data_IF_804534870259
#
_entry.id   IF_804534870259
#
_cell.length_a   1.000
_cell.length_b   1.000
_cell.length_c   1.000
_cell.angle_alpha   90.00
_cell.angle_beta   90.00
_cell.angle_gamma   90.00
#
_symmetry.space_group_name_H-M   'P 1'
#
loop_
_entity.id
_entity.type
_entity.pdbx_description
1 polymer ?
#
# COMPACT_ATOMS: atom_id res chain seq x y z
N UNK A 1 -21.45 -15.72 20.07
CA UNK A 1 -21.25 -14.07 21.00
C UNK A 1 -19.90 -13.32 21.09
N UNK A 2 -19.79 -12.30 20.01
CA UNK A 2 -18.32 -11.65 20.11
C UNK A 2 -19.19 -9.86 20.03
N UNK A 3 -18.73 -9.20 21.23
CA UNK A 3 -18.83 -7.87 20.84
C UNK A 3 -17.88 -7.37 20.11
N UNK A 4 -18.44 -6.32 19.34
CA UNK A 4 -17.21 -5.60 18.77
C UNK A 4 -17.34 -3.97 19.35
N UNK A 5 -16.39 -3.40 20.08
CA UNK A 5 -15.87 -2.18 20.01
C UNK A 5 -16.69 -0.83 19.10
N UNK A 6 -17.53 -0.44 19.32
CA UNK A 6 -17.72 0.35 18.52
C UNK A 6 -16.82 2.11 18.48
N UNK A 7 -16.67 2.78 17.33
CA UNK A 7 -15.73 3.84 17.40
C UNK A 7 -16.25 4.90 18.33
N UNK A 8 -17.04 4.44 19.39
CA UNK A 8 -17.57 5.59 20.51
C UNK A 8 -16.90 5.13 21.43
N UNK A 9 -16.59 3.61 22.19
CA UNK A 9 -15.82 3.01 23.35
C UNK A 9 -16.89 2.23 23.82
N UNK A 10 -18.55 2.24 23.11
CA UNK A 10 -19.44 1.48 23.97
C UNK A 10 -19.72 0.10 22.88
N UNK A 11 -19.51 -0.97 23.74
CA UNK A 11 -20.12 -2.46 23.29
C UNK A 11 -21.21 -2.29 22.29
N UNK A 12 -21.43 -3.14 21.14
CA UNK A 12 -22.09 -3.62 20.25
C UNK A 12 -22.57 -4.82 20.55
N UNK A 13 -24.04 -5.63 21.24
CA UNK A 13 -24.15 -6.67 20.80
C UNK A 13 -24.88 -7.41 19.56
N UNK A 14 -23.92 -8.10 18.83
CA UNK A 14 -24.58 -8.62 17.59
C UNK A 14 -25.28 -10.30 17.79
N UNK A 15 -26.65 -10.17 17.55
CA UNK A 15 -26.90 -12.43 17.20
C UNK A 15 -26.92 -12.40 15.89
N UNK A 16 -26.10 -13.40 15.50
CA UNK A 16 -25.92 -13.86 14.50
C UNK A 16 -26.09 -15.12 14.08
N UNK A 17 -27.49 -15.31 13.11
CA UNK A 17 -27.98 -16.61 13.36
C UNK A 17 -27.54 -17.14 11.70
N UNK A 18 -27.09 -18.39 11.55
CA UNK A 18 -26.65 -19.18 10.25
C UNK A 18 -27.53 -20.45 10.23
N UNK A 19 -28.10 -20.35 9.11
CA UNK A 19 -28.67 -21.90 8.78
C UNK A 19 -28.95 -21.97 7.64
N UNK A 20 -28.53 -23.96 6.99
CA UNK A 20 -28.78 -23.50 5.54
C UNK A 20 -30.20 -23.97 5.23
N UNK A 21 -30.58 -23.44 4.77
CA UNK A 21 -32.21 -23.39 4.08
C UNK A 21 -32.37 -23.87 2.68
N UNK A 22 -32.87 -24.23 2.02
CA UNK A 22 -33.83 -24.40 0.93
C UNK A 22 -34.57 -23.44 0.29
N UNK A 23 -35.45 -23.08 1.24
CA UNK A 23 -36.31 -21.96 0.77
C UNK A 23 -36.26 -20.92 2.51
N UNK A 24 -36.54 -20.15 2.29
CA UNK A 24 -36.54 -18.86 3.21
C UNK A 24 -38.25 -17.95 3.00
N UNK A 25 -39.35 -18.61 3.69
CA UNK A 25 -40.14 -17.64 3.86
C UNK A 25 -40.38 -16.76 5.14
N UNK A 26 -41.53 -16.22 5.14
CA UNK A 26 -42.36 -14.97 6.30
C UNK A 26 -42.18 -15.87 7.39
N UNK A 27 -42.18 -17.19 7.36
CA UNK A 27 -42.57 -18.35 8.65
C UNK A 27 -41.11 -18.03 9.45
N UNK A 28 -40.19 -18.27 8.64
CA UNK A 28 -39.08 -18.71 8.90
C UNK A 28 -38.07 -17.38 9.66
N UNK A 29 -38.25 -16.31 8.58
CA UNK A 29 -38.16 -14.89 9.51
C UNK A 29 -38.32 -14.38 10.80
N UNK A 30 -40.07 -14.84 10.58
CA UNK A 30 -40.72 -14.97 12.11
C UNK A 30 -40.11 -16.03 13.44
N UNK A 31 -39.96 -16.98 12.98
CA UNK A 31 -38.87 -18.06 14.20
C UNK A 31 -37.60 -17.25 14.42
N UNK A 32 -37.56 -16.98 13.93
CA UNK A 32 -36.21 -16.23 14.19
C UNK A 32 -35.56 -15.21 15.27
N UNK A 33 -36.65 -14.42 14.89
CA UNK A 33 -36.73 -13.39 15.55
C UNK A 33 -37.60 -13.56 16.90
N UNK A 34 -38.41 -13.97 17.12
CA UNK A 34 -39.33 -14.88 18.10
C UNK A 34 -38.07 -15.43 19.00
N UNK A 35 -37.08 -16.14 18.51
CA UNK A 35 -35.93 -17.16 19.30
C UNK A 35 -35.00 -15.57 20.00
N UNK A 36 -34.72 -14.77 19.43
CA UNK A 36 -33.95 -13.74 19.32
C UNK A 36 -34.23 -12.65 20.37
N UNK A 37 -35.89 -12.59 20.62
CA UNK A 37 -36.52 -12.12 21.62
C UNK A 37 -36.43 -12.93 22.83
N UNK A 38 -36.34 -13.82 23.25
CA UNK A 38 -36.15 -14.74 24.16
C UNK A 38 -35.28 -14.52 25.10
N UNK A 39 -34.22 -14.08 24.48
CA UNK A 39 -32.94 -13.47 25.45
C UNK A 39 -33.57 -12.37 26.13
N UNK A 40 -32.53 -12.15 27.33
CA UNK A 40 -32.77 -11.25 28.14
C UNK A 40 -32.29 -9.80 27.77
N UNK A 41 -31.52 -9.50 26.97
CA UNK A 41 -31.41 -8.06 26.55
C UNK A 41 -31.19 -8.30 24.85
N UNK A 42 -32.03 -7.03 24.15
CA UNK A 42 -32.35 -7.16 23.09
C UNK A 42 -30.90 -6.93 21.96
N UNK A 43 -30.53 -7.60 21.13
CA UNK A 43 -29.25 -7.36 19.96
C UNK A 43 -29.21 -5.87 19.30
N UNK A 44 -27.87 -4.99 19.68
CA UNK A 44 -28.47 -3.97 18.64
C UNK A 44 -28.23 -4.28 17.25
N UNK A 45 -27.73 -5.38 16.96
CA UNK A 45 -27.98 -5.78 15.51
C UNK A 45 -28.21 -7.49 15.45
N UNK A 46 -29.04 -7.97 14.29
CA UNK A 46 -29.69 -9.32 13.77
C UNK A 46 -28.87 -9.65 12.71
N UNK A 47 -28.15 -10.09 12.72
CA UNK A 47 -27.43 -10.71 10.97
C UNK A 47 -27.74 -12.01 10.63
N UNK A 48 -28.65 -12.53 9.87
CA UNK A 48 -28.80 -13.51 9.30
C UNK A 48 -28.59 -13.89 7.75
N UNK A 49 -27.87 -15.14 7.75
CA UNK A 49 -27.35 -15.57 7.07
C UNK A 49 -27.77 -17.08 7.05
N UNK A 50 -28.16 -17.12 5.34
CA UNK A 50 -29.16 -18.11 4.48
C UNK A 50 -27.99 -18.79 2.88
N UNK A 51 -28.32 -19.90 3.31
CA UNK A 51 -27.84 -20.68 2.23
C UNK A 51 -28.65 -20.72 0.74
N UNK A 52 -29.57 -20.20 0.41
CA UNK A 52 -31.18 -19.84 -0.40
C UNK A 52 -30.99 -18.33 -0.84
N UNK A 53 -31.43 -18.07 -1.61
CA UNK A 53 -31.82 -16.60 -2.23
C UNK A 53 -33.79 -16.44 -1.56
N UNK A 54 -33.73 -14.82 -1.47
CA UNK A 54 -34.78 -14.86 -0.43
C UNK A 54 -35.17 -13.47 -1.14
N UNK A 55 -36.88 -13.70 -0.93
CA UNK A 55 -37.44 -12.86 -2.17
C UNK A 55 -37.78 -11.49 -1.12
N UNK A 56 -37.74 -10.30 -1.89
CA UNK A 56 -37.91 -9.32 -1.31
C UNK A 56 -39.52 -9.20 -0.82
N UNK A 57 -39.98 -9.87 -0.39
CA UNK A 57 -41.29 -10.18 0.74
C UNK A 57 -40.52 -10.23 1.79
N UNK A 58 -39.88 -11.61 1.33
CA UNK A 58 -39.68 -12.44 3.07
C UNK A 58 -38.43 -11.56 3.62
N UNK A 59 -37.76 -10.33 2.73
CA UNK A 59 -36.32 -9.22 3.34
C UNK A 59 -37.20 -8.16 4.17
N UNK A 60 -38.26 -7.69 3.31
CA UNK A 60 -39.50 -6.65 3.78
C UNK A 60 -39.74 -6.56 5.36
N UNK A 61 -40.15 -8.23 5.04
CA UNK A 61 -41.08 -8.94 5.94
C UNK A 61 -40.11 -8.96 7.79
N UNK A 62 -39.00 -9.76 7.12
CA UNK A 62 -37.81 -9.46 8.62
C UNK A 62 -37.33 -8.62 9.16
N UNK A 63 -37.94 -7.20 8.23
CA UNK A 63 -36.71 -5.72 8.76
C UNK A 63 -38.26 -5.15 9.63
N UNK A 64 -39.10 -4.95 9.19
CA UNK A 64 -40.56 -4.67 9.97
C UNK A 64 -40.79 -5.49 11.07
N UNK A 65 -40.68 -7.00 11.02
CA UNK A 65 -40.96 -7.57 12.13
C UNK A 65 -39.80 -7.23 13.36
N UNK A 66 -38.68 -7.13 12.81
CA UNK A 66 -37.54 -6.96 13.78
C UNK A 66 -37.49 -4.81 14.54
N UNK A 67 -38.25 -4.26 13.86
CA UNK A 67 -38.19 -3.16 13.87
C UNK A 67 -39.52 -3.00 14.63
N UNK A 68 -40.77 -3.62 14.75
CA UNK A 68 -41.85 -3.50 15.28
C UNK A 68 -41.43 -4.04 16.70
N UNK A 69 -40.77 -4.90 16.95
CA UNK A 69 -40.21 -5.82 18.13
C UNK A 69 -38.99 -4.99 18.99
N UNK A 70 -38.54 -4.06 18.57
CA UNK A 70 -37.01 -3.23 19.10
C UNK A 70 -36.04 -3.64 18.43
N UNK A 71 -35.70 -4.63 17.45
CA UNK A 71 -34.24 -4.70 16.57
C UNK A 71 -34.17 -3.43 15.35
N UNK A 72 -33.26 -2.58 15.78
CA UNK A 72 -33.40 -1.55 15.08
C UNK A 72 -32.37 -1.73 13.76
N UNK A 73 -31.31 -2.56 14.00
CA UNK A 73 -30.38 -2.73 12.77
C UNK A 73 -30.55 -4.45 12.65
N UNK A 74 -31.29 -4.69 11.12
CA UNK A 74 -30.77 -6.05 10.82
C UNK A 74 -30.84 -6.75 9.42
N UNK A 75 -30.02 -7.13 9.47
CA UNK A 75 -29.22 -7.88 7.61
C UNK A 75 -29.20 -8.99 7.10
N UNK A 76 -29.55 -9.13 6.06
CA UNK A 76 -29.86 -11.09 5.83
C UNK A 76 -28.71 -11.15 4.92
N UNK A 77 -27.49 -12.06 4.92
CA UNK A 77 -26.77 -12.32 3.91
C UNK A 77 -27.37 -14.06 2.91
N UNK A 78 -28.16 -13.66 2.03
CA UNK A 78 -28.40 -14.68 0.82
C UNK A 78 -27.45 -14.89 0.52
N UNK A 79 -27.68 -16.42 -0.46
CA UNK A 79 -26.83 -17.33 -1.38
C UNK A 79 -26.21 -16.13 -2.48
N UNK A 80 -26.96 -15.33 -2.77
CA UNK A 80 -26.59 -14.47 -4.18
C UNK A 80 -25.10 -13.27 -3.08
N UNK A 81 -25.38 -13.28 -1.95
CA UNK A 81 -25.06 -11.98 -1.41
C UNK A 81 -23.58 -12.70 -0.57
N UNK A 82 -23.58 -13.95 -0.67
CA UNK A 82 -22.60 -15.00 0.06
C UNK A 82 -21.69 -14.85 -1.12
N UNK A 83 -21.89 -15.23 -2.47
CA UNK A 83 -21.16 -16.10 -3.62
C UNK A 83 -20.66 -13.98 -3.60
N UNK A 84 -21.08 -13.29 -4.08
CA UNK A 84 -20.70 -11.49 -4.17
C UNK A 84 -19.65 -11.03 -2.99
N UNK A 85 -19.89 -11.68 -1.92
CA UNK A 85 -18.56 -11.36 -1.14
C UNK A 85 -17.45 -12.42 -1.14
N UNK A 86 -17.79 -13.59 -1.61
CA UNK A 86 -16.52 -14.57 -1.67
C UNK A 86 -15.65 -14.02 -2.97
N UNK A 87 -16.50 -13.96 -4.24
CA UNK A 87 -15.95 -13.31 -5.21
C UNK A 87 -15.02 -12.13 -5.26
N UNK A 88 -15.61 -11.61 -4.31
CA UNK A 88 -14.56 -10.07 -4.37
C UNK A 88 -13.82 -9.32 -3.19
N UNK A 89 -14.30 -10.38 -1.93
CA UNK A 89 -13.66 -9.63 -0.99
C UNK A 89 -13.14 -11.07 -0.30
N UNK A 90 -12.75 -12.27 -0.71
CA UNK A 90 -12.61 -13.27 0.12
C UNK A 90 -12.02 -14.33 -1.17
N UNK A 91 -11.29 -13.84 -1.77
CA UNK A 91 -10.68 -14.80 -2.70
C UNK A 91 -10.08 -15.89 -2.81
N UNK A 92 -9.68 -16.07 -2.22
CA UNK A 92 -8.62 -16.53 -0.93
C UNK A 92 -9.74 -17.91 -0.59
N UNK A 93 -10.78 -17.56 0.22
CA UNK A 93 -11.88 -18.53 0.92
C UNK A 93 -12.01 -19.43 -0.62
N UNK A 94 -12.37 -18.64 -1.48
CA UNK A 94 -13.15 -19.30 -2.94
C UNK A 94 -11.73 -20.53 -3.08
N UNK A 95 -10.41 -20.00 -3.14
CA UNK A 95 -9.50 -21.19 -3.78
C UNK A 95 -9.34 -21.95 -2.59
N UNK A 96 -9.71 -21.35 -1.24
CA UNK A 96 -8.83 -23.05 -0.35
C UNK A 96 -10.01 -23.87 -0.07
N UNK A 97 -11.35 -23.66 0.13
CA UNK A 97 -12.06 -24.34 0.65
C UNK A 97 -13.10 -24.83 -0.98
N UNK A 98 -13.12 -24.16 -2.49
CA UNK A 98 -13.86 -24.56 -3.04
C UNK A 98 -13.11 -24.72 -4.64
N UNK A 99 -11.52 -25.19 -4.39
CA UNK A 99 -10.55 -24.84 -5.35
C UNK A 99 -10.84 -24.29 -6.65
N UNK A 100 -11.63 -23.19 -6.21
CA UNK A 100 -12.04 -21.73 -7.61
C UNK A 100 -10.85 -20.79 -7.53
N UNK A 101 -9.80 -21.14 -8.68
CA UNK A 101 -8.73 -19.93 -8.81
C UNK A 101 -9.82 -18.73 -10.09
N UNK A 102 -9.57 -17.61 -9.70
CA UNK A 102 -9.69 -16.68 -10.15
C UNK A 102 -8.61 -16.53 -11.19
N UNK A 103 -9.14 -16.80 -12.61
CA UNK A 103 -7.85 -17.18 -13.75
C UNK A 103 -7.09 -15.68 -14.37
N UNK A 104 -7.91 -14.57 -13.65
CA UNK A 104 -7.27 -13.68 -13.91
C UNK A 104 -6.14 -12.73 -13.41
N UNK A 105 -5.74 -13.46 -12.29
CA UNK A 105 -4.27 -12.86 -11.47
C UNK A 105 -3.39 -13.69 -11.82
N UNK A 106 -3.38 -14.80 -12.41
CA UNK A 106 -2.01 -15.49 -12.92
C UNK A 106 -1.75 -14.88 -14.91
N UNK A 107 -2.38 -14.64 -15.60
CA UNK A 107 -2.34 -14.11 -16.78
C UNK A 107 -1.13 -12.75 -16.90
N UNK A 108 -2.25 -11.73 -15.90
CA UNK A 108 -1.99 -10.49 -15.62
C UNK A 108 -0.35 -10.51 -15.12
N UNK A 109 -0.12 -11.48 -14.00
CA UNK A 109 1.36 -11.63 -13.54
C UNK A 109 2.54 -12.14 -14.30
N UNK A 110 2.14 -13.24 -15.30
CA UNK A 110 2.97 -13.32 -16.70
C UNK A 110 3.82 -12.38 -16.89
N UNK A 111 2.72 -11.49 -17.64
CA UNK A 111 2.73 -10.36 -18.67
C UNK A 111 3.34 -9.33 -18.20
N UNK A 112 3.14 -8.72 -16.43
CA UNK A 112 4.06 -8.31 -15.47
C UNK A 112 5.67 -8.50 -15.61
N UNK A 113 5.60 -9.74 -15.06
CA UNK A 113 7.12 -10.27 -14.84
C UNK A 113 7.32 -10.06 -16.14
N UNK A 114 6.89 -10.27 -17.29
CA UNK A 114 8.15 -10.07 -18.94
C UNK A 114 8.25 -8.72 -18.77
N UNK A 115 7.36 -7.60 -18.82
CA UNK A 115 7.39 -6.20 -19.22
C UNK A 115 8.31 -5.90 -17.97
N UNK A 116 8.59 -6.28 -16.62
CA UNK A 116 9.68 -5.90 -15.65
C UNK A 116 10.88 -6.58 -15.86
N UNK A 117 11.29 -7.88 -16.71
CA UNK A 117 12.51 -8.13 -16.84
C UNK A 117 13.34 -7.22 -18.35
N UNK A 118 12.11 -6.89 -19.13
CA UNK A 118 12.53 -6.61 -20.63
C UNK A 118 12.81 -5.14 -20.50
N UNK A 119 11.94 -4.14 -19.15
CA UNK A 119 11.96 -3.13 -18.88
C UNK A 119 14.07 -3.00 -18.06
N UNK A 120 14.01 -3.60 -17.31
CA UNK A 120 15.56 -4.15 -16.63
C UNK A 120 16.54 -4.39 -17.00
N UNK A 121 16.34 -4.48 -17.74
CA UNK A 121 17.35 -4.87 -19.15
C UNK A 121 17.87 -3.65 -20.18
N UNK A 122 16.39 -3.08 -20.43
CA UNK A 122 16.86 -1.49 -21.22
C UNK A 122 17.17 -0.60 -20.24
N UNK A 123 16.50 -0.71 -18.88
CA UNK A 123 17.41 1.00 -18.03
C UNK A 123 18.74 0.30 -17.28
N UNK A 124 19.31 -0.89 -17.06
CA UNK A 124 20.30 -0.99 -16.91
C UNK A 124 21.18 -1.28 -18.42
N UNK A 125 20.94 -1.12 -19.79
CA UNK A 125 21.68 -0.82 -20.96
C UNK A 125 22.00 0.67 -20.60
N UNK A 126 20.97 1.43 -20.75
CA UNK A 126 20.78 2.77 -21.08
C UNK A 126 21.12 3.94 -20.22
N UNK A 127 20.89 3.66 -18.90
CA UNK A 127 20.74 4.32 -17.84
C UNK A 127 22.21 4.14 -16.91
N UNK A 128 22.81 2.82 -17.00
CA UNK A 128 24.19 2.77 -16.05
C UNK A 128 25.03 2.80 -17.47
N UNK A 129 26.15 3.51 -16.73
CA UNK A 129 27.27 3.73 -17.63
C UNK A 129 28.04 2.83 -17.33
N UNK A 130 28.40 1.83 -18.15
CA UNK A 130 28.95 0.72 -18.49
C UNK A 130 30.64 0.79 -18.55
N UNK A 131 31.13 2.03 -19.27
CA UNK A 131 32.01 2.44 -19.14
C UNK A 131 32.93 2.63 -18.33
N UNK A 132 32.34 3.62 -17.28
CA UNK A 132 32.59 4.07 -15.75
C UNK A 132 32.95 2.98 -15.30
N UNK A 133 31.59 1.53 -14.83
CA UNK A 133 31.98 0.79 -14.33
C UNK A 133 33.50 -0.04 -14.87
N UNK A 134 33.04 -0.80 -16.14
CA UNK A 134 34.78 -1.23 -16.38
C UNK A 134 36.34 -0.73 -15.80
N UNK A 135 35.71 0.53 -16.17
CA UNK A 135 37.28 1.73 -15.60
C UNK A 135 37.53 1.40 -14.44
N UNK A 136 36.40 1.40 -13.46
CA UNK A 136 36.28 1.75 -12.05
C UNK A 136 36.56 0.42 -11.52
N UNK A 137 37.98 -0.39 -11.23
CA UNK A 137 38.12 -1.34 -11.05
C UNK A 137 38.13 -1.65 -9.60
N UNK A 138 37.17 -0.51 -8.46
CA UNK A 138 36.72 -0.12 -7.68
C UNK A 138 34.94 -1.14 -7.13
N UNK A 139 34.91 -1.75 -6.52
CA UNK A 139 33.76 -2.45 -5.84
C UNK A 139 33.27 -1.12 -4.84
N UNK A 140 34.46 -0.85 -3.71
CA UNK A 140 34.41 0.16 -2.94
C UNK A 140 33.28 1.51 -3.39
N UNK A 141 33.40 1.78 -4.43
CA UNK A 141 32.76 2.90 -4.98
C UNK A 141 31.12 2.79 -4.62
N UNK A 142 31.23 2.03 -5.22
CA UNK A 142 29.14 1.35 -5.40
C UNK A 142 28.96 1.22 -3.83
N UNK A 143 29.77 0.94 -2.74
CA UNK A 143 29.78 0.66 -2.04
C UNK A 143 28.75 2.01 -1.33
N UNK A 144 29.73 3.15 -1.10
CA UNK A 144 29.51 4.63 -0.57
C UNK A 144 28.81 5.11 -1.35
N UNK A 145 29.22 5.21 -2.83
CA UNK A 145 28.35 6.09 -3.87
C UNK A 145 27.42 5.14 -4.67
N UNK A 146 26.42 4.44 -4.62
CA UNK A 146 26.04 3.34 -5.28
C UNK A 146 25.18 4.39 -7.06
N UNK A 147 24.79 5.56 -6.52
CA UNK A 147 24.15 6.46 -7.86
C UNK A 147 25.46 6.68 -8.84
N UNK A 148 26.81 6.50 -8.57
CA UNK A 148 27.87 7.03 -9.52
C UNK A 148 28.30 5.99 -10.68
N UNK A 149 27.04 4.92 -10.70
CA UNK A 149 27.24 4.19 -11.79
C UNK A 149 26.19 4.24 -12.83
N UNK A 150 25.40 5.44 -12.50
CA UNK A 150 24.33 5.84 -13.86
C UNK A 150 24.85 7.10 -14.66
N UNK A 151 24.44 7.04 -15.64
CA UNK A 151 24.76 8.30 -16.66
C UNK A 151 24.47 9.38 -16.26
N UNK A 152 22.99 9.32 -15.13
CA UNK A 152 22.52 10.74 -14.80
C UNK A 152 22.10 10.63 -13.14
N UNK A 153 22.85 11.31 -12.44
CA UNK A 153 22.18 11.19 -10.90
C UNK A 153 20.85 12.02 -10.90
N UNK A 154 20.14 12.60 -11.70
CA UNK A 154 19.15 13.47 -11.10
C UNK A 154 18.06 13.00 -12.67
N UNK A 155 16.86 12.66 -12.22
CA UNK A 155 15.99 12.60 -13.13
C UNK A 155 14.64 12.92 -12.80
N UNK A 156 13.51 12.60 -14.14
CA UNK A 156 12.26 13.23 -13.93
C UNK A 156 11.08 12.29 -14.42
N UNK A 157 10.50 12.34 -13.05
CA UNK A 157 9.55 11.21 -12.83
C UNK A 157 8.35 11.59 -13.32
N UNK A 158 7.28 11.09 -14.27
CA UNK A 158 5.95 11.64 -14.75
C UNK A 158 5.07 10.27 -14.63
N UNK A 159 3.82 10.83 -14.42
CA UNK A 159 2.71 9.88 -14.26
C UNK A 159 2.60 9.71 -15.61
N UNK A 160 2.20 8.34 -16.20
CA UNK A 160 1.85 8.44 -17.44
C UNK A 160 0.01 9.11 -17.77
N UNK A 161 -0.37 9.86 -16.88
CA UNK A 161 -1.27 10.31 -17.10
C UNK A 161 -0.96 12.20 -16.60
N UNK A 162 0.44 12.17 -16.99
CA UNK A 162 0.63 13.92 -17.05
C UNK A 162 0.57 14.42 -18.37
N UNK A 163 -0.25 15.62 -17.98
CA UNK A 163 -0.64 16.49 -18.81
C UNK A 163 -0.13 17.78 -18.73
N UNK A 164 0.95 18.13 -18.07
CA UNK A 164 1.02 19.40 -17.51
C UNK A 164 2.83 19.87 -17.26
N UNK A 165 3.54 18.89 -17.60
CA UNK A 165 4.78 18.78 -18.28
C UNK A 165 4.64 19.82 -19.28
N UNK A 166 5.50 21.02 -19.71
CA UNK A 166 7.04 21.12 -18.75
C UNK A 166 6.38 22.53 -17.18
N UNK A 167 5.08 22.58 -17.41
CA UNK A 167 4.58 23.85 -16.78
C UNK A 167 4.59 23.23 -15.14
N UNK A 168 4.86 24.15 -14.16
CA UNK A 168 4.94 23.74 -12.67
C UNK A 168 3.50 24.19 -12.32
N UNK A 169 2.93 23.08 -11.94
CA UNK A 169 1.45 23.73 -11.15
C UNK A 169 1.46 23.52 -9.92
N UNK A 170 0.55 24.30 -9.41
CA UNK A 170 0.29 24.34 -7.37
C UNK A 170 -0.40 22.61 -7.23
N UNK A 171 0.39 22.15 -7.05
CA UNK A 171 -0.26 21.28 -6.41
C UNK A 171 -0.78 21.26 -4.73
N UNK A 172 -2.31 21.00 -4.58
CA UNK A 172 -2.64 20.71 -3.80
C UNK A 172 -2.40 20.34 -2.02
N UNK A 173 -2.03 20.91 -1.03
CA UNK A 173 -1.47 20.26 0.08
C UNK A 173 -2.17 18.93 -0.04
N UNK A 174 -0.80 17.89 0.30
CA UNK A 174 -1.05 16.76 0.05
C UNK A 174 -1.29 15.56 -0.95
N UNK A 175 -0.93 16.14 -2.39
CA UNK A 175 -0.86 16.09 -3.58
C UNK A 175 0.29 15.78 -3.91
N UNK A 176 0.50 14.73 -4.82
CA UNK A 176 1.86 14.39 -5.57
C UNK A 176 2.17 15.37 -6.86
N UNK A 177 3.00 15.81 -7.57
CA UNK A 177 2.80 16.88 -8.79
C UNK A 177 2.40 15.78 -9.86
N UNK A 178 1.83 15.39 -11.10
CA UNK A 178 2.02 14.44 -12.04
C UNK A 178 3.49 14.60 -12.54
N UNK A 179 3.85 15.32 -12.49
CA UNK A 179 5.52 15.13 -12.39
C UNK A 179 6.40 15.62 -11.60
N UNK A 180 8.12 15.43 -11.44
CA UNK A 180 9.06 16.25 -10.78
C UNK A 180 10.53 15.30 -11.04
N UNK A 181 11.42 16.21 -10.21
CA UNK A 181 12.78 16.00 -10.91
C UNK A 181 12.83 15.42 -9.12
N UNK A 182 13.87 14.45 -9.21
CA UNK A 182 14.82 13.86 -8.35
C UNK A 182 16.21 13.62 -8.59
N UNK A 183 16.19 12.37 -7.39
CA UNK A 183 17.70 11.79 -8.01
C UNK A 183 17.67 10.00 -8.06
N UNK A 184 18.44 9.13 -8.54
CA UNK A 184 18.37 8.13 -8.73
C UNK A 184 19.67 7.93 -7.60
N UNK A 185 18.88 6.95 -6.87
CA UNK A 185 19.86 6.30 -5.72
C UNK A 185 20.62 4.69 -5.71
N UNK A 186 19.97 3.87 -6.39
CA UNK A 186 20.20 2.45 -6.91
C UNK A 186 19.87 1.76 -7.58
N UNK A 187 19.68 0.34 -7.84
CA UNK A 187 19.06 -0.81 -8.45
C UNK A 187 18.89 -1.37 -7.00
N UNK A 188 17.58 -2.19 -7.36
CA UNK A 188 16.84 -3.37 -6.09
C UNK A 188 16.59 -4.37 -7.24
N UNK A 189 16.40 -5.73 -6.40
CA UNK A 189 15.67 -6.76 -7.54
C UNK A 189 14.73 -6.48 -8.03
N UNK A 190 13.31 -5.92 -7.94
CA UNK A 190 12.57 -5.33 -8.64
C UNK A 190 12.44 -3.82 -8.99
N UNK A 191 13.37 -3.48 -9.36
CA UNK A 191 13.23 -1.90 -10.04
C UNK A 191 14.56 -0.54 -9.31
N UNK A 192 14.15 0.64 -9.16
CA UNK A 192 15.05 1.29 -9.38
C UNK A 192 14.66 1.96 -7.77
N UNK A 193 16.03 2.14 -7.40
CA UNK A 193 15.73 3.54 -5.98
C UNK A 193 15.92 4.89 -6.19
N UNK A 194 15.35 5.67 -5.38
CA UNK A 194 15.22 7.08 -5.99
C UNK A 194 15.16 7.96 -4.39
N UNK A 195 16.26 8.86 -4.16
CA UNK A 195 16.49 9.56 -3.41
C UNK A 195 14.90 11.05 -3.48
N UNK A 196 14.10 10.90 -2.52
CA UNK A 196 12.66 11.47 -2.89
C UNK A 196 12.84 12.95 -2.00
N UNK A 197 13.62 13.52 -1.21
CA UNK A 197 13.98 14.88 -0.81
C UNK A 197 15.37 14.92 -0.80
N UNK A 198 16.14 14.63 -1.81
CA UNK A 198 17.51 15.06 -1.66
C UNK A 198 18.14 16.30 -1.86
N UNK A 199 17.39 17.53 -2.00
CA UNK A 199 17.30 19.06 -1.99
C UNK A 199 17.38 19.65 -0.46
N UNK A 200 16.17 19.06 -0.16
CA UNK A 200 15.69 19.76 1.84
C UNK A 200 16.18 18.76 2.89
N UNK A 201 16.51 17.20 2.13
CA UNK A 201 16.81 16.35 3.44
C UNK A 201 16.03 15.80 4.45
N UNK A 202 15.96 14.65 5.25
CA UNK A 202 14.68 14.59 5.84
C UNK A 202 15.78 13.92 6.98
N UNK A 203 15.36 14.73 8.53
CA UNK A 203 15.84 13.70 9.40
C UNK A 203 14.83 13.34 10.17
N UNK A 204 15.27 12.39 10.82
CA UNK A 204 14.29 11.17 11.88
C UNK A 204 14.55 11.65 13.03
N UNK A 205 13.91 11.03 14.18
CA UNK A 205 14.00 10.99 15.69
C UNK A 205 13.98 9.99 15.86
N UNK A 206 15.03 9.10 16.89
CA UNK A 206 15.64 7.94 17.24
C UNK A 206 15.66 8.02 18.79
N UNK A 207 15.37 7.21 19.63
CA UNK A 207 14.87 7.05 21.09
C UNK A 207 16.40 6.24 21.62
N UNK A 208 16.25 6.04 22.97
CA UNK A 208 17.45 5.11 23.15
C UNK A 208 16.93 3.99 23.00
N UNK A 209 16.23 3.15 22.73
CA UNK A 209 16.20 1.76 22.42
C UNK A 209 15.91 2.08 20.80
N UNK A 210 15.74 2.68 20.07
CA UNK A 210 16.36 2.62 18.54
C UNK A 210 15.25 2.67 17.79
N UNK A 211 13.32 2.75 18.47
CA UNK A 211 12.50 3.10 17.86
C UNK A 211 13.17 4.92 17.54
N UNK A 212 12.45 4.62 15.64
CA UNK A 212 13.01 5.74 15.13
C UNK A 212 11.58 6.22 14.32
N UNK A 213 11.26 7.42 13.81
CA UNK A 213 10.32 7.72 12.99
C UNK A 213 11.14 9.02 12.19
N UNK A 214 10.43 9.44 10.88
CA UNK A 214 10.80 10.76 10.37
C UNK A 214 10.54 11.83 11.02
N UNK A 215 10.87 13.07 10.99
CA UNK A 215 10.55 14.25 11.07
C UNK A 215 9.71 14.69 9.96
N UNK A 216 7.93 14.75 10.40
CA UNK A 216 7.66 15.77 9.69
C UNK A 216 7.02 17.26 9.73
N UNK A 217 7.55 17.77 10.90
CA UNK A 217 7.23 18.53 11.14
C UNK A 217 8.45 19.50 11.50
N UNK A 218 8.97 21.17 11.02
CA UNK A 218 9.97 21.79 11.48
C UNK A 218 10.17 22.31 12.65
N UNK A 219 8.95 22.41 13.34
CA UNK A 219 9.01 22.82 15.05
C UNK A 219 8.94 21.82 15.73
N UNK A 220 9.42 20.42 15.56
CA UNK A 220 9.09 19.33 16.59
C UNK A 220 10.02 19.34 17.94
N UNK A 221 9.50 19.87 18.72
CA UNK A 221 10.48 20.12 20.40
C UNK A 221 11.09 19.04 20.49
N UNK A 222 10.64 17.90 19.86
CA UNK A 222 11.80 16.30 20.16
C UNK A 222 13.22 16.56 19.54
N UNK A 223 13.37 17.58 18.72
CA UNK A 223 14.48 17.64 18.50
C UNK A 223 15.57 18.50 19.90
N UNK A 224 14.84 19.30 20.65
CA UNK A 224 16.14 19.46 20.94
C UNK A 224 16.05 18.71 22.80
N UNK A 225 15.37 17.57 22.60
CA UNK A 225 15.03 17.01 24.10
C UNK A 225 15.98 15.51 23.85
N UNK A 226 16.44 16.00 25.00
CA UNK A 226 18.24 14.95 25.36
C UNK A 226 17.88 13.25 25.01
N UNK A 227 16.48 13.08 25.52
CA UNK A 227 16.15 11.55 25.33
C UNK A 227 16.18 11.09 23.57
N UNK A 228 16.10 11.76 22.84
CA UNK A 228 15.81 11.77 21.70
C UNK A 228 17.23 12.00 20.61
N UNK A 229 17.82 11.48 19.91
CA UNK A 229 18.89 11.62 18.62
C UNK A 229 18.49 12.03 17.61
N UNK A 230 18.40 12.98 16.86
CA UNK A 230 18.29 13.47 15.57
C UNK A 230 19.30 13.20 14.52
N UNK A 231 18.87 12.44 13.87
CA UNK A 231 19.66 11.96 12.17
C UNK A 231 19.29 12.28 11.35
N UNK A 232 20.41 12.46 10.64
CA UNK A 232 20.03 13.18 9.11
C UNK A 232 20.29 12.32 7.91
N UNK A 233 19.05 11.73 7.32
CA UNK A 233 18.40 10.45 6.71
C UNK A 233 18.13 10.72 4.93
N UNK A 234 18.24 10.05 3.95
CA UNK A 234 18.06 9.94 2.65
C UNK A 234 16.70 8.97 2.92
N UNK A 235 15.72 9.78 2.39
CA UNK A 235 14.47 9.34 2.15
C UNK A 235 14.08 8.43 0.53
N UNK A 236 13.99 7.25 0.83
CA UNK A 236 14.64 6.27 0.09
C UNK A 236 13.15 5.74 -0.93
N UNK A 237 12.80 5.74 -2.69
CA UNK A 237 11.61 5.42 -2.93
C UNK A 237 12.13 4.65 -3.76
N UNK A 238 11.13 3.22 -3.30
CA UNK A 238 11.08 2.14 -4.57
C UNK A 238 10.04 2.48 -5.72
N UNK A 239 10.55 2.49 -6.93
CA UNK A 239 9.93 2.18 -8.15
C UNK A 239 9.77 1.01 -8.92
N UNK A 240 8.73 0.07 -9.09
CA UNK A 240 9.14 -1.18 -9.71
C UNK A 240 9.70 -1.03 -11.25
N UNK A 241 10.08 -2.11 -11.61
CA UNK A 241 10.15 -1.81 -13.25
C UNK A 241 9.20 -2.37 -13.61
N UNK A 242 8.00 -2.95 -13.02
CA UNK A 242 6.56 -3.20 -13.30
C UNK A 242 6.07 -1.82 -13.82
N UNK A 243 6.01 -0.83 -12.85
CA UNK A 243 5.32 0.50 -13.23
C UNK A 243 6.01 1.37 -13.90
N UNK A 244 7.50 1.33 -14.15
CA UNK A 244 8.17 1.93 -15.38
C UNK A 244 7.09 1.40 -16.58
N UNK A 245 6.56 2.46 -17.20
CA UNK A 245 5.90 2.19 -19.02
C UNK A 245 7.34 2.50 -19.68
N UNK A 246 7.60 3.81 -19.83
CA UNK A 246 8.59 3.88 -21.17
C UNK A 246 9.59 5.05 -20.15
N UNK A 247 10.50 5.18 -20.96
CA UNK A 247 11.95 6.34 -20.69
C UNK A 247 12.11 7.17 -22.10
N UNK A 248 12.72 8.23 -21.64
CA UNK A 248 13.79 8.68 -22.40
C UNK A 248 15.21 9.34 -21.94
N UNK A 249 16.10 9.69 -22.66
CA UNK A 249 17.23 10.09 -21.93
C UNK A 249 17.71 11.72 -21.99
N UNK A 250 16.92 12.14 -22.39
CA UNK A 250 16.84 13.96 -22.78
C UNK A 250 15.20 14.23 -23.41
N UNK A 251 14.69 15.46 -23.58
CA UNK A 251 14.09 16.53 -24.63
C UNK A 251 14.34 17.60 -24.54
N UNK A 252 13.53 18.04 -24.68
CA UNK A 252 14.10 20.11 -25.24
C UNK A 252 14.26 20.86 -24.65
N UNK A 253 13.25 20.53 -22.69
CA UNK A 253 13.38 21.56 -21.98
C UNK A 253 14.61 20.83 -20.82
N UNK A 254 15.15 19.22 -20.57
CA UNK A 254 15.87 18.78 -19.70
C UNK A 254 16.45 17.79 -20.35
N UNK A 255 17.91 18.20 -19.77
CA UNK A 255 18.82 16.97 -20.23
C UNK A 255 18.88 15.61 -19.48
N UNK A 256 18.72 15.86 -18.48
CA UNK A 256 17.93 14.24 -17.58
C UNK A 256 17.30 13.23 -17.97
N UNK A 257 17.19 12.20 -17.71
CA UNK A 257 16.66 10.97 -18.08
C UNK A 257 15.16 11.05 -17.57
N UNK A 258 13.95 10.88 -18.38
CA UNK A 258 12.69 11.11 -17.99
C UNK A 258 11.91 9.79 -17.78
N UNK A 259 11.45 8.76 -16.96
CA UNK A 259 10.58 8.09 -16.70
C UNK A 259 9.09 8.00 -16.55
N UNK A 260 8.47 7.62 -17.39
CA UNK A 260 6.89 7.19 -17.35
C UNK A 260 6.40 6.26 -16.61
N UNK A 261 6.06 6.33 -15.11
CA UNK A 261 5.42 5.76 -14.43
C UNK A 261 4.24 5.47 -14.27
N UNK A 262 3.37 4.44 -13.26
CA UNK A 262 2.38 4.50 -13.10
C UNK A 262 1.59 4.81 -11.53
N UNK A 263 1.14 5.87 -11.71
CA UNK A 263 0.96 6.60 -10.31
C UNK A 263 0.17 5.50 -9.22
N UNK A 264 -0.35 3.82 -9.15
CA UNK A 264 -1.62 3.08 -9.04
C UNK A 264 -1.22 2.54 -7.87
N UNK A 265 -0.07 3.29 -7.37
CA UNK A 265 0.10 2.42 -5.75
C UNK A 265 -0.30 3.69 -4.94
N UNK A 266 -1.22 4.27 -4.27
CA UNK A 266 -2.06 5.60 -3.05
C UNK A 266 -1.45 6.79 -3.87
N UNK A 267 -1.89 6.53 -5.32
CA UNK A 267 -1.64 7.97 -6.04
C UNK A 267 0.17 8.36 -6.63
N UNK A 268 1.04 7.30 -5.81
CA UNK A 268 2.37 7.59 -6.06
C UNK A 268 2.88 6.09 -7.21
N UNK A 269 3.81 6.38 -7.76
CA UNK A 269 4.83 4.82 -8.26
C UNK A 269 5.80 4.19 -7.36
N UNK A 270 5.50 4.13 -5.97
CA UNK A 270 6.37 4.19 -5.03
C UNK A 270 5.72 2.35 -4.16
N UNK A 271 6.50 1.56 -4.48
CA UNK A 271 5.85 0.49 -3.45
C UNK A 271 6.36 -0.25 -2.49
N UNK A 272 7.72 1.28 -2.19
CA UNK A 272 8.03 1.26 -0.77
C UNK A 272 8.89 2.33 -0.44
N UNK A 273 8.81 2.89 0.39
CA UNK A 273 9.64 4.39 0.88
C UNK A 273 10.64 3.90 1.85
N UNK A 274 11.14 3.92 2.34
CA UNK A 274 12.26 3.57 3.45
C UNK A 274 13.20 4.71 3.74
N UNK A 275 14.34 4.78 4.85
CA UNK A 275 14.94 5.36 5.25
C UNK A 275 16.28 5.34 5.63
N UNK A 276 17.63 5.17 4.98
CA UNK A 276 19.35 5.49 4.81
C UNK A 276 19.68 6.24 5.84
N UNK A 277 20.87 5.81 6.38
CA UNK A 277 21.58 7.00 7.26
C UNK A 277 22.67 7.35 6.08
N UNK A 278 22.69 8.44 6.36
CA UNK A 278 24.60 8.97 5.66
C UNK A 278 25.52 8.61 6.14
N UNK A 279 26.26 7.23 5.54
CA UNK A 279 27.45 6.60 5.45
C UNK A 279 28.86 7.80 5.29
N UNK A 280 29.99 7.63 5.64
CA UNK A 280 31.02 8.54 5.32
C UNK A 280 32.27 8.05 4.43
N UNK A 281 32.15 7.97 3.13
CA UNK A 281 33.22 7.25 1.95
C UNK A 281 34.52 7.39 2.48
N UNK A 282 34.89 8.51 3.14
CA UNK A 282 36.67 8.92 3.65
C UNK A 282 36.88 8.23 4.90
N UNK A 283 35.92 7.45 5.68
CA UNK A 283 35.54 6.43 6.88
C UNK A 283 35.22 5.25 6.70
N UNK A 284 34.95 5.00 5.33
CA UNK A 284 34.85 3.57 5.04
C UNK A 284 33.17 3.21 6.20
N UNK A 285 32.46 4.39 6.19
CA UNK A 285 31.30 3.72 6.51
C UNK A 285 30.32 4.09 5.86
N UNK A 286 29.37 2.76 5.54
CA UNK A 286 28.27 2.42 3.77
C UNK A 286 27.08 3.16 4.85
N UNK A 287 26.40 3.77 4.08
CA UNK A 287 24.49 3.64 4.79
C UNK A 287 24.11 2.92 4.95
N UNK A 288 23.42 2.85 5.98
CA UNK A 288 22.61 1.36 6.57
C UNK A 288 21.08 2.11 6.40
N UNK A 289 20.18 1.09 6.36
CA UNK A 289 18.55 0.98 6.62
C UNK A 289 18.19 1.04 8.02
N UNK A 290 17.61 2.01 8.15
CA UNK A 290 17.18 1.82 9.71
C UNK A 290 16.17 1.25 10.35
N UNK A 291 15.50 0.43 9.65
CA UNK A 291 14.57 -0.86 10.00
C UNK A 291 15.06 -1.90 9.85
N UNK A 292 16.28 -2.31 9.12
CA UNK A 292 17.06 -3.55 9.32
C UNK A 292 18.31 -3.80 10.53
N UNK A 293 18.11 -2.51 10.83
CA UNK A 293 19.18 -2.14 12.56
C UNK A 293 18.57 -2.58 13.66
N UNK A 294 16.83 -2.21 13.76
CA UNK A 294 16.10 -2.29 14.98
C UNK A 294 16.16 -4.16 15.52
N UNK A 295 16.37 -5.14 14.73
CA UNK A 295 16.46 -6.66 14.62
C UNK A 295 17.30 -7.21 15.21
N UNK A 296 18.85 -6.54 15.22
CA UNK A 296 20.33 -6.86 15.50
C UNK A 296 20.43 -7.26 17.55
N UNK A 297 19.20 -6.94 17.95
CA UNK A 297 19.59 -6.40 19.44
C UNK A 297 18.41 -7.98 20.08
N UNK A 298 18.94 -9.19 19.90
CA UNK A 298 17.96 -10.06 20.87
C UNK A 298 19.75 -11.12 21.18
#
# INVERSE_FOLDING_TARGET
MQAKIGSDGTEKTWYIQCKRYSKFAKKEAQEIVDHVLKNKTKPDKLLVIVSCDVSRASYNYLKEYCLKNGIVDSEIWSASVLEAKLYHNYSDLLFVYFGIRIANKTKSNTAKIKHSLKMEKRILKDLIDNKFIKKTNNYKVFLYNPESKFISQRVIIHSVDDETYPNIEDTSPGQMSPWFRTHIYNTYHNGLEFWLAAAMGTDVLMDKDGYWEPITKYDDNRKNNSNYKVIRAKMIGRIPYANIVEYKLSDEYYNEPHLYCKFNIDEMPYEKIYYRSYGDPKKEIADWEFDETCTSSN
#
